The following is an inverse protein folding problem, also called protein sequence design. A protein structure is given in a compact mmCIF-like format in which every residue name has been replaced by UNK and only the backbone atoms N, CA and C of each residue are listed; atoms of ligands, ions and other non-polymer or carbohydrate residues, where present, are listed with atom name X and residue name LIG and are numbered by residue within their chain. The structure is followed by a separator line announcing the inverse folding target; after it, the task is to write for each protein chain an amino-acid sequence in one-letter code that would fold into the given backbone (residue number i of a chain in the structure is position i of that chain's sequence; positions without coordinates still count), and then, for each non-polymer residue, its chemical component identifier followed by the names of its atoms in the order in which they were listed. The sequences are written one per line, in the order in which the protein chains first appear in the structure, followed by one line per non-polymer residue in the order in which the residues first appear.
data_IF_471590653727
#
_entry.id   IF_471590653727
#
_cell.length_a   1.000
_cell.length_b   1.000
_cell.length_c   1.000
_cell.angle_alpha   90.00
_cell.angle_beta   90.00
_cell.angle_gamma   90.00
#
_symmetry.space_group_name_H-M   'P 1'
#
loop_
_entity.id
_entity.type
_entity.pdbx_description
1 polymer ?
#
# COMPACT_ATOMS: atom_id res chain seq x y z
N UNK A 1 -2.02 25.36 -12.67
CA UNK A 1 -0.74 24.13 -11.87
C UNK A 1 -0.75 24.52 -10.67
N UNK A 2 -1.15 23.73 -9.54
CA UNK A 2 -0.96 23.57 -8.33
C UNK A 2 0.02 22.33 -8.15
N UNK A 3 1.04 22.53 -7.68
CA UNK A 3 1.68 21.00 -7.46
C UNK A 3 1.07 20.45 -6.07
N UNK A 4 1.11 18.82 -7.22
CA UNK A 4 1.21 17.93 -6.35
C UNK A 4 2.46 17.20 -5.70
N UNK A 5 1.96 17.54 -4.55
CA UNK A 5 3.05 17.45 -3.53
C UNK A 5 3.15 15.38 -3.52
N UNK A 6 3.82 14.81 -4.44
CA UNK A 6 3.90 13.31 -4.85
C UNK A 6 3.75 12.83 -3.39
N UNK A 7 2.30 12.49 -3.05
CA UNK A 7 1.47 11.43 -2.32
C UNK A 7 2.47 10.66 -1.90
N UNK A 8 3.50 11.08 -1.07
CA UNK A 8 4.37 9.71 -0.66
C UNK A 8 3.70 8.55 0.81
N UNK A 9 3.96 7.72 -0.11
CA UNK A 9 3.58 6.39 0.87
C UNK A 9 4.21 6.64 2.18
N UNK A 10 3.74 6.34 3.65
CA UNK A 10 4.27 6.40 4.54
C UNK A 10 3.33 5.18 5.36
N UNK A 11 4.35 5.02 6.46
CA UNK A 11 3.35 4.21 7.52
C UNK A 11 2.35 4.85 8.17
N UNK A 12 2.39 5.72 8.41
CA UNK A 12 0.92 6.50 8.96
C UNK A 12 0.28 6.65 7.86
N UNK A 13 0.27 7.18 6.46
CA UNK A 13 -0.85 7.11 5.47
C UNK A 13 -0.95 5.46 5.07
N UNK A 14 -0.56 4.06 5.36
CA UNK A 14 -1.05 3.21 5.16
C UNK A 14 -1.95 2.59 6.54
N UNK A 15 -1.35 3.13 7.82
CA UNK A 15 -2.05 3.11 8.81
C UNK A 15 -3.81 3.49 8.61
N UNK A 16 -3.69 5.15 8.14
CA UNK A 16 -5.05 5.82 7.34
C UNK A 16 -6.11 4.78 6.31
N UNK A 17 -5.14 4.15 5.88
CA UNK A 17 -5.98 3.17 4.87
C UNK A 17 -6.08 2.15 5.65
N UNK A 18 -5.93 1.48 6.49
CA UNK A 18 -6.39 0.44 6.80
C UNK A 18 -7.58 0.66 8.68
N UNK A 19 -7.46 2.23 8.18
CA UNK A 19 -8.97 2.51 9.19
C UNK A 19 -10.19 2.34 9.20
N UNK A 20 -10.68 2.10 8.06
CA UNK A 20 -11.84 1.88 7.51
C UNK A 20 -12.25 0.23 8.21
N UNK A 21 -12.83 0.48 9.56
CA UNK A 21 -13.50 -1.01 10.54
C UNK A 21 -14.20 -1.70 9.44
N UNK A 22 -15.03 -1.44 8.72
CA UNK A 22 -16.05 -1.99 7.20
C UNK A 22 -15.10 -2.60 6.92
N UNK A 23 -14.04 -2.19 6.38
CA UNK A 23 -13.11 -3.28 5.52
C UNK A 23 -12.07 -3.97 6.29
N UNK A 24 -11.52 -3.87 7.58
CA UNK A 24 -10.76 -4.31 8.16
C UNK A 24 -10.93 -4.06 9.61
N UNK A 25 -11.70 -5.12 9.71
CA UNK A 25 -12.50 -5.35 11.34
C UNK A 25 -11.69 -5.87 12.56
N UNK A 26 -10.56 -6.63 11.47
CA UNK A 26 -9.59 -7.20 12.48
C UNK A 26 -8.49 -6.00 13.02
N UNK A 27 -7.94 -5.31 12.32
CA UNK A 27 -7.15 -3.77 12.35
C UNK A 27 -6.98 -2.92 13.44
N UNK A 28 -5.58 -3.08 14.51
CA UNK A 28 -6.15 -1.96 15.90
C UNK A 28 -5.88 -0.87 15.04
N UNK A 29 -6.55 0.62 15.65
CA UNK A 29 -6.23 1.69 15.44
C UNK A 29 -4.93 2.16 15.81
N UNK A 30 -4.00 1.59 16.54
CA UNK A 30 -2.94 1.56 17.30
C UNK A 30 -2.38 0.56 16.92
N UNK A 31 -2.40 0.18 15.29
CA UNK A 31 -1.15 -0.62 14.99
C UNK A 31 0.34 -0.43 14.98
N UNK A 32 1.24 -1.43 15.64
CA UNK A 32 2.04 -0.90 16.06
C UNK A 32 3.09 -1.45 14.29
N UNK A 33 3.70 -0.66 13.88
CA UNK A 33 5.02 -0.99 12.69
C UNK A 33 5.13 -2.55 12.42
N UNK A 34 5.81 -3.38 13.78
CA UNK A 34 5.72 -4.89 13.75
C UNK A 34 5.06 -5.45 14.55
N UNK A 35 3.56 -5.27 14.93
CA UNK A 35 2.62 -5.70 15.14
C UNK A 35 2.31 -6.99 13.82
N UNK A 36 2.05 -7.88 14.58
CA UNK A 36 0.52 -8.72 13.43
C UNK A 36 -0.35 -8.36 12.72
N UNK A 37 -0.15 -8.20 11.33
CA UNK A 37 -1.30 -7.36 10.58
C UNK A 37 -2.13 -8.87 9.58
N UNK A 38 -3.20 -9.45 9.36
CA UNK A 38 -3.76 -9.97 8.93
C UNK A 38 -4.51 -9.48 7.54
N UNK A 39 -4.35 -9.42 6.76
CA UNK A 39 -5.37 -8.92 5.50
C UNK A 39 -5.98 -9.99 5.15
N UNK A 40 -7.50 -9.92 5.01
CA UNK A 40 -8.51 -10.72 4.14
C UNK A 40 -8.38 -10.78 3.01
N UNK A 41 -8.91 -11.40 1.67
CA UNK A 41 -8.85 -11.61 0.52
C UNK A 41 -9.68 -10.01 0.33
N UNK A 42 -10.58 -10.24 0.99
CA UNK A 42 -11.34 -8.75 0.26
C UNK A 42 -10.37 -7.18 0.58
N UNK A 43 -10.03 -7.20 2.04
CA UNK A 43 -9.21 -6.09 2.90
C UNK A 43 -8.31 -6.22 1.73
N UNK A 44 -7.09 -7.11 1.12
CA UNK A 44 -6.53 -6.66 -0.02
C UNK A 44 -6.95 -6.15 -0.64
N UNK A 45 -7.60 -6.91 -1.84
CA UNK A 45 -8.19 -5.87 -3.17
C UNK A 45 -8.37 -4.60 -2.92
N UNK A 46 -9.34 -4.45 -1.68
CA UNK A 46 -9.91 -3.15 -1.14
C UNK A 46 -8.56 -2.62 -1.17
N UNK A 47 -7.59 -2.52 -0.34
CA UNK A 47 -6.55 -2.09 -0.55
C UNK A 47 -5.63 -1.78 -1.60
N UNK A 48 -5.37 -2.30 -2.01
CA UNK A 48 -4.82 -2.30 -3.85
C UNK A 48 -5.85 -1.52 -4.70
N UNK A 49 -7.00 -1.44 -4.68
CA UNK A 49 -8.11 -0.45 -5.38
C UNK A 49 -7.77 1.25 -4.76
N UNK A 50 -7.65 1.03 -3.27
CA UNK A 50 -7.47 2.78 -2.91
C UNK A 50 -6.53 3.56 -3.26
N UNK A 51 -5.09 2.37 -3.29
CA UNK A 51 -3.80 2.75 -3.27
C UNK A 51 -3.68 3.39 -4.44
N UNK A 52 -4.26 2.86 -5.67
CA UNK A 52 -4.69 2.81 -7.28
C UNK A 52 -5.20 4.15 -7.05
N UNK A 53 -6.50 4.30 -6.61
CA UNK A 53 -7.40 5.56 -6.82
C UNK A 53 -6.65 6.72 -5.98
N UNK A 54 -5.87 6.67 -4.97
CA UNK A 54 -5.14 8.02 -4.33
C UNK A 54 -4.15 8.20 -4.87
N UNK A 55 -2.82 7.24 -5.30
CA UNK A 55 -1.89 7.63 -5.81
C UNK A 55 -1.83 7.10 -7.07
N UNK A 56 -2.43 6.65 -8.25
CA UNK A 56 -2.50 6.16 -9.42
C UNK A 56 -1.45 4.76 -9.44
N UNK A 57 -0.85 4.30 -7.99
CA UNK A 57 0.03 2.75 -7.93
C UNK A 57 -0.75 1.71 -8.28
N UNK A 58 -0.72 0.91 -9.25
CA UNK A 58 -0.94 0.21 -10.02
C UNK A 58 -0.05 -1.05 -9.34
N UNK A 59 -0.36 -1.78 -8.29
CA UNK A 59 0.52 -3.05 -7.62
C UNK A 59 -0.24 -3.86 -7.76
N UNK A 60 0.42 -5.60 -8.33
CA UNK A 60 0.00 -6.71 -8.38
C UNK A 60 0.74 -7.78 -7.49
N UNK A 61 1.25 -7.83 -6.48
CA UNK A 61 1.42 -8.59 -5.64
C UNK A 61 1.03 -10.12 -5.62
N UNK A 62 2.71 -10.40 -5.92
CA UNK A 62 2.64 -12.37 -5.90
C UNK A 62 2.22 -12.97 -4.85
N UNK A 63 1.79 -14.17 -4.91
CA UNK A 63 1.84 -15.48 -3.61
C UNK A 63 2.64 -14.76 -2.62
N UNK A 64 3.68 -14.94 -2.85
CA UNK A 64 4.77 -14.62 -1.99
C UNK A 64 5.00 -13.02 -1.62
N UNK A 65 4.48 -12.04 -2.64
CA UNK A 65 4.41 -10.95 -1.80
C UNK A 65 3.05 -10.83 -0.94
N UNK A 66 1.90 -11.60 -0.94
CA UNK A 66 0.78 -11.55 0.08
C UNK A 66 1.39 -12.17 1.30
N UNK A 67 2.23 -13.63 1.38
CA UNK A 67 2.57 -14.29 2.21
C UNK A 67 3.68 -13.25 2.79
N UNK A 68 4.23 -12.06 2.85
CA UNK A 68 4.59 -11.70 2.94
C UNK A 68 4.24 -10.47 3.54
N UNK A 69 3.04 -9.78 3.39
CA UNK A 69 2.43 -8.45 3.97
C UNK A 69 1.85 -8.63 5.34
N UNK A 70 2.51 -9.22 6.46
CA UNK A 70 2.37 -9.49 8.28
C UNK A 70 2.33 -8.22 9.00
N UNK A 71 2.71 -7.22 8.08
CA UNK A 71 3.21 -6.24 8.86
C UNK A 71 2.53 -4.95 8.46
N UNK A 72 2.26 -3.85 8.97
CA UNK A 72 2.33 -2.71 8.54
C UNK A 72 3.78 -2.12 7.51
N UNK A 73 4.96 -2.18 8.75
CA UNK A 73 6.00 -2.19 7.98
C UNK A 73 6.51 -2.65 6.46
N UNK A 74 5.73 -3.95 6.84
CA UNK A 74 6.20 -4.47 5.08
C UNK A 74 5.54 -4.01 4.18
N UNK A 75 4.29 -3.57 4.49
CA UNK A 75 3.48 -3.38 3.93
C UNK A 75 3.63 -2.10 2.99
N UNK A 76 4.33 -1.28 4.06
CA UNK A 76 4.58 -0.11 3.45
C UNK A 76 5.93 0.00 2.72
N UNK A 77 7.06 -1.06 3.29
CA UNK A 77 8.09 -0.89 2.21
C UNK A 77 7.53 -1.30 0.86
N UNK A 78 7.16 -2.54 0.89
CA UNK A 78 6.26 -2.79 -0.61
C UNK A 78 5.40 -2.00 -1.20
N UNK A 79 4.63 -1.13 -1.19
CA UNK A 79 4.06 0.08 -1.27
C UNK A 79 5.25 0.99 -2.03
N UNK A 80 6.00 1.24 -0.88
CA UNK A 80 7.24 2.45 -1.30
C UNK A 80 8.53 1.81 -2.47
N UNK A 81 8.00 0.55 -2.41
CA UNK A 81 9.42 -0.15 -3.48
C UNK A 81 8.44 -0.27 -4.85
N UNK A 82 7.41 -0.32 -4.65
CA UNK A 82 6.44 0.04 -6.26
C UNK A 82 6.30 1.35 -6.40
N UNK A 83 6.44 2.36 -5.58
CA UNK A 83 6.39 3.63 -5.70
C UNK A 83 7.42 3.84 -6.47
N UNK A 84 8.69 3.73 -6.44
CA UNK A 84 9.79 3.58 -6.58
C UNK A 84 10.26 3.33 -8.15
N UNK A 85 9.77 2.23 -8.42
CA UNK A 85 10.01 1.36 -9.31
C UNK A 85 8.96 1.81 -10.75
N UNK A 86 7.99 2.59 -10.05
CA UNK A 86 7.22 3.35 -11.02
C UNK A 86 7.78 4.24 -11.47
N UNK A 87 8.53 5.10 -10.47
CA UNK A 87 9.36 6.22 -11.05
C UNK A 87 10.75 6.31 -11.92
N UNK A 88 10.93 5.10 -11.83
CA UNK A 88 12.04 4.35 -12.37
C UNK A 88 11.79 3.87 -13.85
N UNK A 89 10.59 2.99 -13.80
CA UNK A 89 10.06 3.04 -14.79
C UNK A 89 9.44 3.46 -16.35
N UNK A 90 8.77 4.68 -16.00
CA UNK A 90 8.69 5.97 -16.42
C UNK A 90 9.24 6.17 -17.47
N UNK A 91 10.66 6.09 -17.82
CA UNK A 91 12.25 6.25 -18.19
C UNK A 91 11.86 5.34 -19.35
N UNK A 92 11.59 4.31 -19.97
CA UNK A 92 11.77 3.11 -20.83
C UNK A 92 10.58 2.56 -21.53
N UNK A 93 9.74 3.42 -21.87
CA UNK A 93 9.16 3.03 -23.31
C UNK A 93 8.93 4.12 -24.38
N UNK A 94 9.98 4.37 -25.37
CA UNK A 94 10.28 4.86 -26.53
C UNK A 94 11.48 4.10 -27.45
N UNK A 95 10.67 3.01 -28.24
CA UNK A 95 11.91 2.57 -28.71
C UNK A 95 10.79 1.82 -29.74
#
# INVERSE_FOLDING_TARGET
MSTEAASLITAGTVRELLSDRKIFPGVPDDLGEDAELVLDSLGLVWLLHVVEERYGLVVEPTDEDIAGLTSLRRLTGYLRAAQAEREEGGGRDER
#
